data_IF_439298409761
#
_entry.id   IF_439298409761
#
_cell.length_a   1.000
_cell.length_b   1.000
_cell.length_c   1.000
_cell.angle_alpha   90.00
_cell.angle_beta   90.00
_cell.angle_gamma   90.00
#
_symmetry.space_group_name_H-M   'P 1'
#
loop_
_entity.id
_entity.type
_entity.pdbx_description
1 polymer ?
#
# COMPACT_ATOMS: atom_id res chain seq x y z
N UNK A 1 -7.41 -45.47 78.71
CA UNK A 1 -7.99 -44.08 77.21
C UNK A 1 -7.18 -44.55 75.88
N UNK A 2 -8.17 -44.45 75.30
CA UNK A 2 -8.11 -44.80 73.89
C UNK A 2 -6.94 -43.90 73.26
N UNK A 3 -6.14 -44.42 72.66
CA UNK A 3 -5.60 -43.85 71.12
C UNK A 3 -6.18 -44.06 69.83
N UNK A 4 -7.26 -43.47 69.28
CA UNK A 4 -8.08 -43.72 68.25
C UNK A 4 -6.62 -43.12 67.07
N UNK A 5 -5.90 -44.22 66.41
CA UNK A 5 -5.21 -43.89 65.05
C UNK A 5 -6.29 -43.92 63.96
N UNK A 6 -6.98 -42.74 63.65
CA UNK A 6 -7.92 -43.09 62.37
C UNK A 6 -6.81 -43.84 61.06
N UNK A 7 -7.60 -44.89 60.40
CA UNK A 7 -6.90 -45.22 59.61
C UNK A 7 -6.59 -44.40 58.04
N UNK A 8 -5.64 -44.23 57.55
CA UNK A 8 -5.26 -43.08 56.40
C UNK A 8 -5.91 -44.07 55.61
N UNK A 9 -6.37 -42.92 55.10
CA UNK A 9 -7.39 -43.14 53.67
C UNK A 9 -6.13 -43.60 52.33
N UNK A 10 -5.93 -44.72 52.18
CA UNK A 10 -5.15 -44.99 50.54
C UNK A 10 -6.31 -44.28 49.87
N UNK A 11 -5.88 -43.10 49.21
CA UNK A 11 -6.22 -42.09 48.40
C UNK A 11 -6.07 -43.25 46.77
N UNK A 12 -6.77 -43.73 45.99
CA UNK A 12 -6.75 -44.59 44.68
C UNK A 12 -5.71 -43.49 43.87
N UNK A 13 -5.03 -43.95 43.08
CA UNK A 13 -3.78 -43.50 42.24
C UNK A 13 -4.67 -42.59 41.72
N UNK A 14 -4.54 -41.33 41.60
CA UNK A 14 -5.10 -40.22 40.91
C UNK A 14 -4.39 -40.90 39.15
N UNK A 15 -5.39 -40.48 38.40
CA UNK A 15 -5.12 -40.86 36.77
C UNK A 15 -3.95 -39.82 36.52
N UNK A 16 -3.20 -40.50 35.32
CA UNK A 16 -1.91 -40.09 35.01
C UNK A 16 -2.28 -38.51 34.16
N UNK A 17 -1.79 -37.24 34.63
CA UNK A 17 -2.22 -36.13 33.89
C UNK A 17 -1.29 -36.30 32.04
N UNK A 18 -1.97 -36.24 31.01
CA UNK A 18 -1.65 -35.49 30.03
C UNK A 18 -1.75 -33.97 29.78
N UNK A 19 -1.09 -33.51 29.09
CA UNK A 19 -0.84 -32.12 28.83
C UNK A 19 -1.40 -31.89 27.46
N UNK A 20 -2.11 -30.77 27.02
CA UNK A 20 -2.62 -30.43 25.72
C UNK A 20 -2.16 -28.74 25.76
N UNK A 21 -0.94 -28.24 25.31
CA UNK A 21 -0.62 -26.98 25.25
C UNK A 21 -0.71 -26.67 26.68
N UNK A 22 -1.32 -25.25 27.27
CA UNK A 22 -1.68 -24.61 28.46
C UNK A 22 -2.99 -25.80 29.23
N UNK A 23 -3.40 -26.85 28.86
CA UNK A 23 -4.46 -27.87 29.35
C UNK A 23 -3.92 -29.10 29.70
N UNK A 24 -4.34 -29.19 31.47
CA UNK A 24 -4.60 -30.71 31.75
C UNK A 24 -5.45 -31.29 31.99
N UNK A 25 -5.23 -32.62 31.11
CA UNK A 25 -6.40 -33.52 31.10
C UNK A 25 -5.65 -34.77 31.84
N UNK A 26 -7.25 -35.46 32.52
CA UNK A 26 -7.24 -36.67 32.88
C UNK A 26 -8.33 -37.67 32.99
N UNK A 27 -7.96 -38.97 33.10
CA UNK A 27 -8.85 -40.10 32.67
C UNK A 27 -9.21 -40.42 31.38
N UNK A 28 -10.77 -40.37 31.23
CA UNK A 28 -10.72 -40.64 29.65
C UNK A 28 -10.89 -39.31 28.37
N UNK A 29 -10.58 -38.53 29.31
CA UNK A 29 -10.29 -37.16 28.87
C UNK A 29 -9.17 -37.43 28.18
N UNK A 30 -8.12 -38.08 28.60
CA UNK A 30 -6.90 -38.43 28.11
C UNK A 30 -6.66 -39.33 26.97
N UNK A 31 -7.48 -40.38 26.63
CA UNK A 31 -7.14 -41.56 25.49
C UNK A 31 -7.69 -40.70 24.62
N UNK A 32 -8.11 -39.65 24.50
CA UNK A 32 -8.27 -39.25 22.56
C UNK A 32 -7.02 -37.76 22.20
N UNK A 33 -6.29 -38.25 22.58
CA UNK A 33 -4.75 -37.14 23.00
C UNK A 33 -4.19 -37.59 21.50
N UNK A 34 -4.26 -37.48 20.01
CA UNK A 34 -3.14 -36.79 19.94
C UNK A 34 -2.76 -35.57 19.87
N UNK A 35 -1.76 -35.27 19.93
CA UNK A 35 -0.50 -34.16 19.90
C UNK A 35 -1.50 -32.77 19.04
N UNK A 36 -1.18 -31.67 19.56
CA UNK A 36 -2.19 -30.45 18.40
C UNK A 36 -1.47 -30.45 17.14
N UNK A 37 -0.33 -30.44 16.95
CA UNK A 37 0.44 -30.72 15.67
C UNK A 37 0.79 -32.01 15.07
N UNK A 38 -0.07 -32.75 15.72
CA UNK A 38 -0.54 -34.24 14.87
C UNK A 38 -1.64 -34.04 13.98
N UNK A 39 -2.75 -33.31 14.84
CA UNK A 39 -3.79 -33.25 14.38
C UNK A 39 -3.64 -31.73 12.88
N UNK A 40 -2.76 -30.97 12.98
CA UNK A 40 -2.54 -29.38 12.11
C UNK A 40 -1.65 -30.62 10.59
N UNK A 41 -0.99 -31.22 10.99
CA UNK A 41 -0.04 -31.86 10.04
C UNK A 41 -0.36 -33.01 9.22
N UNK A 42 -0.99 -34.19 9.80
CA UNK A 42 -1.53 -35.02 9.70
C UNK A 42 -2.62 -34.90 8.65
N UNK A 43 -3.44 -33.83 9.05
CA UNK A 43 -5.16 -34.04 8.50
C UNK A 43 -4.92 -33.05 7.37
N UNK A 44 -5.41 -34.02 6.42
CA UNK A 44 -6.18 -32.92 4.85
C UNK A 44 -7.65 -32.89 5.40
N UNK A 45 -8.56 -32.00 5.91
CA UNK A 45 -9.44 -31.05 5.87
C UNK A 45 -10.10 -30.90 4.98
N UNK A 46 -11.39 -30.54 4.53
CA UNK A 46 -12.38 -29.88 3.74
C UNK A 46 -11.23 -28.68 3.35
N UNK A 47 -11.31 -28.24 2.19
CA UNK A 47 -10.61 -26.39 1.63
C UNK A 47 -11.85 -25.11 1.70
N UNK A 48 -12.89 -25.78 1.55
CA UNK A 48 -13.97 -24.71 1.35
C UNK A 48 -13.73 -23.60 1.96
N UNK A 49 -13.07 -23.34 3.60
CA UNK A 49 -12.79 -22.21 3.85
C UNK A 49 -12.06 -21.24 3.18
N UNK A 50 -10.68 -21.82 2.37
CA UNK A 50 -9.56 -20.95 1.86
C UNK A 50 -10.70 -19.92 0.34
N UNK A 51 -11.76 -19.86 0.26
CA UNK A 51 -12.72 -19.70 -0.35
C UNK A 51 -13.94 -18.61 -0.16
N UNK A 52 -13.96 -18.34 1.23
CA UNK A 52 -14.75 -17.88 2.11
C UNK A 52 -14.37 -16.49 2.80
N UNK A 53 -15.10 -15.72 3.36
CA UNK A 53 -14.91 -14.40 3.67
C UNK A 53 -13.89 -14.18 4.40
N UNK A 54 -14.00 -15.14 5.80
CA UNK A 54 -13.03 -14.72 7.11
C UNK A 54 -11.57 -15.76 6.50
N UNK A 55 -11.59 -16.21 5.21
CA UNK A 55 -10.15 -16.76 4.98
C UNK A 55 -9.56 -15.18 3.90
N UNK A 56 -10.27 -14.55 3.55
CA UNK A 56 -10.31 -13.52 2.65
C UNK A 56 -9.81 -12.57 3.61
N UNK A 57 -10.18 -12.05 4.71
CA UNK A 57 -9.51 -10.97 5.87
C UNK A 57 -8.51 -11.49 6.62
N UNK A 58 -8.28 -12.96 6.30
CA UNK A 58 -6.60 -13.18 6.83
C UNK A 58 -5.95 -13.03 5.86
N UNK A 59 -6.23 -13.24 4.41
CA UNK A 59 -5.00 -12.42 3.45
C UNK A 59 -5.03 -11.32 3.14
N UNK A 60 -5.90 -10.63 3.16
CA UNK A 60 -6.00 -9.08 3.14
C UNK A 60 -5.30 -9.03 4.03
N UNK A 61 -5.08 -9.10 5.41
CA UNK A 61 -4.33 -8.74 6.85
C UNK A 61 -3.19 -8.66 6.33
N UNK A 62 -2.82 -9.98 5.82
CA UNK A 62 -1.18 -10.28 5.40
C UNK A 62 -0.88 -9.43 4.28
N UNK A 63 -1.06 -8.97 3.36
CA UNK A 63 -1.17 -8.49 2.61
C UNK A 63 -0.93 -6.25 3.19
N UNK A 64 -1.42 -5.92 3.79
CA UNK A 64 -0.75 -5.13 4.96
C UNK A 64 0.13 -5.30 5.26
N UNK A 65 0.51 -6.82 6.48
CA UNK A 65 1.36 -6.84 7.12
C UNK A 65 3.18 -6.91 6.06
N UNK A 66 2.67 -7.49 4.93
CA UNK A 66 4.08 -7.32 4.20
C UNK A 66 4.20 -6.17 3.77
N UNK A 67 3.24 -5.23 2.97
CA UNK A 67 3.24 -3.85 2.31
C UNK A 67 3.47 -2.73 3.11
N UNK A 68 3.13 -2.97 4.43
CA UNK A 68 3.96 -2.00 5.58
C UNK A 68 5.41 -2.45 5.83
N UNK A 69 5.63 -3.69 6.36
CA UNK A 69 6.66 -4.32 6.74
C UNK A 69 8.09 -4.30 5.60
N UNK A 70 7.84 -4.00 4.32
CA UNK A 70 8.67 -3.82 2.94
C UNK A 70 8.77 -2.55 3.03
N UNK A 71 7.90 -1.38 3.07
CA UNK A 71 8.01 -0.06 3.00
C UNK A 71 8.42 0.68 3.93
N UNK A 72 8.66 0.02 5.21
CA UNK A 72 8.79 0.72 6.56
C UNK A 72 9.81 1.62 6.41
N UNK A 73 11.22 1.37 5.86
CA UNK A 73 12.30 1.92 6.10
C UNK A 73 12.99 3.01 4.42
N UNK A 74 11.55 3.00 3.29
CA UNK A 74 11.95 3.53 2.40
C UNK A 74 12.28 5.64 2.75
N UNK A 75 13.11 5.88 1.53
CA UNK A 75 13.30 7.38 2.51
C UNK A 75 11.98 7.94 1.45
N UNK A 76 11.86 9.23 2.01
CA UNK A 76 10.82 9.73 1.52
C UNK A 76 10.67 9.67 -0.21
N UNK A 77 9.39 9.58 -0.84
CA UNK A 77 8.64 9.09 -1.52
C UNK A 77 7.91 9.94 -2.50
N UNK A 78 8.04 9.65 -4.16
CA UNK A 78 6.55 10.37 -4.39
C UNK A 78 6.25 9.04 -5.67
N UNK A 79 5.12 9.40 -5.86
CA UNK A 79 3.98 8.30 -6.32
C UNK A 79 4.15 8.88 -8.23
N UNK A 80 4.42 8.10 -8.94
CA UNK A 80 4.07 8.35 -10.41
C UNK A 80 3.67 7.73 -11.16
N UNK A 81 2.57 7.95 -12.00
CA UNK A 81 1.10 7.37 -12.57
C UNK A 81 1.59 7.77 -14.08
N UNK A 82 1.00 7.11 -14.55
CA UNK A 82 0.51 7.53 -15.89
C UNK A 82 0.26 5.89 -16.70
N UNK A 83 -0.05 6.52 -18.34
CA UNK A 83 -0.39 4.94 -19.28
C UNK A 83 0.42 3.56 -19.11
N UNK A 84 0.23 2.49 -19.21
CA UNK A 84 0.94 1.57 -19.14
C UNK A 84 1.03 1.22 -20.83
N UNK A 85 0.20 1.60 -21.44
CA UNK A 85 0.37 1.58 -23.05
C UNK A 85 1.50 2.71 -23.91
N UNK A 86 2.05 3.51 -23.33
CA UNK A 86 3.24 4.38 -24.02
C UNK A 86 4.53 3.57 -23.84
N UNK A 87 4.42 4.15 -25.53
CA UNK A 87 5.88 3.28 -26.12
C UNK A 87 7.20 4.26 -25.65
N UNK A 88 8.31 3.41 -25.99
CA UNK A 88 9.67 4.04 -25.04
C UNK A 88 9.86 5.03 -26.05
N UNK A 89 9.59 5.06 -27.11
CA UNK A 89 10.14 6.25 -28.57
C UNK A 89 9.24 7.95 -28.32
N UNK A 90 7.92 7.71 -27.35
CA UNK A 90 7.51 8.55 -27.35
C UNK A 90 7.74 10.20 -25.73
N UNK A 91 7.84 11.27 -26.65
CA UNK A 91 7.95 12.61 -25.85
C UNK A 91 7.60 12.07 -24.19
N UNK A 92 6.31 10.91 -23.94
CA UNK A 92 5.92 11.41 -22.66
C UNK A 92 6.45 10.20 -22.07
N UNK A 93 6.96 9.26 -22.79
CA UNK A 93 8.21 8.10 -22.15
C UNK A 93 9.32 9.17 -21.56
N UNK A 94 9.88 9.83 -22.23
CA UNK A 94 11.19 10.27 -22.02
C UNK A 94 11.08 11.31 -20.67
N UNK A 95 10.05 12.36 -21.16
CA UNK A 95 9.22 13.12 -19.68
C UNK A 95 9.16 12.35 -18.64
N UNK A 96 8.50 11.06 -18.02
CA UNK A 96 8.39 10.24 -17.51
C UNK A 96 9.91 9.84 -16.66
N UNK A 97 10.78 9.42 -17.94
CA UNK A 97 12.10 8.72 -17.51
C UNK A 97 12.78 10.41 -16.77
N UNK A 98 12.69 11.50 -17.35
CA UNK A 98 13.50 12.69 -16.87
C UNK A 98 12.80 13.02 -15.15
N UNK A 99 11.51 12.95 -15.22
CA UNK A 99 11.29 13.09 -14.12
C UNK A 99 11.85 12.53 -12.92
N UNK A 100 11.53 10.60 -13.23
CA UNK A 100 11.84 10.09 -12.44
C UNK A 100 13.49 10.39 -11.76
N UNK A 101 14.04 10.40 -13.02
CA UNK A 101 15.50 11.14 -12.64
C UNK A 101 15.92 12.07 -11.77
N UNK A 102 15.14 13.53 -12.11
CA UNK A 102 15.03 14.49 -11.32
C UNK A 102 14.63 14.32 -10.15
N UNK A 103 13.55 13.50 -9.43
CA UNK A 103 13.21 13.03 -8.39
C UNK A 103 14.29 12.19 -7.53
N UNK A 104 14.83 11.25 -8.21
CA UNK A 104 16.31 10.89 -7.57
C UNK A 104 17.22 11.80 -7.35
N UNK A 105 17.81 12.19 -8.07
CA UNK A 105 18.53 13.35 -7.59
C UNK A 105 18.44 14.65 -6.31
N UNK A 106 17.03 14.75 -6.55
CA UNK A 106 16.08 15.16 -5.34
C UNK A 106 16.39 14.31 -4.19
N UNK A 107 16.12 13.45 -3.60
CA UNK A 107 16.92 12.69 -3.04
C UNK A 107 14.95 11.97 -2.42
N UNK A 108 14.63 11.83 -3.49
CA UNK A 108 12.95 11.34 -3.39
C UNK A 108 13.29 9.70 -3.94
N UNK A 109 12.37 8.85 -3.30
CA UNK A 109 12.15 7.40 -4.17
C UNK A 109 10.96 7.94 -4.62
N UNK A 110 11.38 7.09 -6.26
CA UNK A 110 10.06 6.89 -6.98
C UNK A 110 9.05 5.40 -6.69
N UNK A 111 8.27 5.54 -6.71
CA UNK A 111 7.19 4.22 -6.63
C UNK A 111 6.00 4.39 -7.29
N UNK A 112 5.99 3.39 -8.55
CA UNK A 112 5.44 3.44 -9.60
C UNK A 112 4.39 1.84 -9.50
N UNK A 113 3.91 1.61 -10.08
CA UNK A 113 2.59 0.46 -10.38
C UNK A 113 3.63 -0.95 -10.62
N UNK A 114 4.99 -0.25 -11.21
CA UNK A 114 5.86 -1.79 -11.36
C UNK A 114 5.87 -2.34 -12.98
N UNK A 115 3.98 -1.32 -13.89
CA UNK A 115 4.22 -2.28 -15.03
C UNK A 115 4.92 -1.03 -16.02
N UNK A 116 4.48 -1.65 -17.42
CA UNK A 116 5.44 -1.25 -18.72
C UNK A 116 4.84 0.24 -18.63
N UNK A 117 5.27 1.03 -19.80
CA UNK A 117 5.24 2.64 -20.40
C UNK A 117 5.84 3.73 -19.56
N UNK A 118 4.57 4.58 -19.00
CA UNK A 118 5.01 5.73 -17.95
C UNK A 118 5.65 5.08 -16.94
N UNK A 119 4.50 4.13 -16.07
CA UNK A 119 5.66 3.41 -15.10
C UNK A 119 7.00 2.68 -14.99
N UNK A 120 7.35 1.76 -16.03
CA UNK A 120 8.76 1.46 -16.01
C UNK A 120 9.96 3.08 -16.86
N UNK A 121 9.45 3.95 -17.02
CA UNK A 121 10.40 5.41 -17.83
C UNK A 121 10.34 5.97 -16.48
N UNK A 122 9.45 5.74 -15.31
CA UNK A 122 9.89 6.62 -14.05
C UNK A 122 10.42 5.41 -13.22
N UNK A 123 10.22 4.09 -13.18
CA UNK A 123 11.27 3.65 -12.44
C UNK A 123 12.81 3.58 -12.91
N UNK A 124 12.80 3.40 -14.14
CA UNK A 124 14.27 3.32 -15.15
C UNK A 124 14.93 5.00 -14.96
N UNK A 125 14.45 6.14 -15.00
CA UNK A 125 14.99 7.25 -14.72
C UNK A 125 15.62 7.51 -13.32
N UNK A 126 14.61 6.86 -12.12
CA UNK A 126 15.31 6.58 -11.16
C UNK A 126 16.14 5.86 -10.24
N UNK A 127 16.26 4.50 -10.69
CA UNK A 127 16.87 3.67 -10.94
C UNK A 127 18.72 4.23 -11.80
N UNK A 128 18.73 4.11 -12.83
CA UNK A 128 19.75 5.03 -13.47
C UNK A 128 20.46 6.19 -12.67
N UNK A 129 19.75 7.32 -12.35
CA UNK A 129 19.85 7.99 -11.58
C UNK A 129 20.83 7.65 -9.90
N UNK A 130 20.59 6.67 -9.77
CA UNK A 130 21.16 5.81 -8.32
C UNK A 130 20.26 6.29 -7.19
N UNK A 131 18.64 6.44 -7.51
CA UNK A 131 18.00 6.50 -6.45
C UNK A 131 17.28 5.15 -6.52
N UNK A 132 16.08 5.23 -5.53
CA UNK A 132 15.43 4.11 -4.79
C UNK A 132 14.21 4.14 -6.09
N UNK A 133 13.98 2.77 -6.65
CA UNK A 133 13.08 2.22 -7.64
C UNK A 133 12.14 1.36 -6.81
N UNK A 134 11.06 1.96 -6.60
CA UNK A 134 9.81 0.95 -6.35
C UNK A 134 8.68 0.68 -6.84
N UNK A 135 8.31 -0.80 -7.44
CA UNK A 135 7.23 -1.00 -8.22
C UNK A 135 6.24 -1.84 -7.23
N UNK A 136 4.73 -1.45 -6.73
CA UNK A 136 3.57 -1.67 -6.54
C UNK A 136 2.89 -2.33 -7.32
N UNK A 137 3.47 -4.05 -7.86
CA UNK A 137 2.17 -4.40 -8.62
C UNK A 137 1.12 -4.80 -8.51
N UNK A 138 -0.01 -5.38 -9.27
CA UNK A 138 -1.15 -5.83 -9.07
C UNK A 138 -1.52 -7.43 -10.12
N UNK A 139 -1.63 -8.60 -9.08
CA UNK A 139 -2.27 -9.09 -10.04
C UNK A 139 -3.42 -8.84 -11.68
N UNK A 140 -3.09 -9.11 -12.62
CA UNK A 140 -4.23 -9.03 -13.69
C UNK A 140 -3.87 -10.05 -14.69
N UNK A 141 -4.81 -10.75 -15.28
CA UNK A 141 -5.04 -11.46 -16.46
C UNK A 141 -4.00 -11.32 -17.42
N UNK A 142 -3.85 -10.13 -18.02
CA UNK A 142 -2.44 -9.83 -19.10
C UNK A 142 -2.13 -8.67 -19.27
N UNK A 143 -1.60 -8.23 -18.21
CA UNK A 143 -0.08 -7.52 -17.30
C UNK A 143 0.17 -8.31 -16.35
N UNK A 144 1.63 -9.07 -16.82
CA UNK A 144 2.37 -9.78 -15.46
C UNK A 144 3.56 -9.12 -15.82
N UNK A 145 3.85 -9.29 -14.29
CA UNK A 145 5.42 -8.63 -13.82
C UNK A 145 5.74 -7.24 -13.83
N UNK A 146 6.75 -7.27 -12.89
CA UNK A 146 7.23 -5.75 -12.58
C UNK A 146 8.23 -5.51 -13.75
N UNK A 147 8.67 -4.14 -14.18
CA UNK A 147 9.49 -4.07 -15.05
C UNK A 147 11.25 -4.00 -14.02
N UNK A 148 12.11 -4.31 -15.70
CA UNK A 148 13.41 -4.28 -14.78
C UNK A 148 14.00 -3.35 -14.15
N UNK A 149 13.26 -2.13 -13.98
CA UNK A 149 13.90 -1.17 -13.08
C UNK A 149 13.64 -0.60 -11.62
N UNK A 150 12.62 -1.41 -11.10
CA UNK A 150 12.10 -2.07 -9.97
C UNK A 150 13.21 -2.66 -9.18
N UNK A 151 13.56 -1.80 -8.09
CA UNK A 151 14.75 -2.27 -6.98
C UNK A 151 14.37 -3.15 -6.11
N UNK A 152 12.96 -2.38 -5.48
CA UNK A 152 11.97 -2.79 -4.29
C UNK A 152 10.39 -3.43 -5.11
N UNK A 153 10.25 -4.91 -4.96
CA UNK A 153 8.81 -4.82 -6.26
C UNK A 153 7.87 -5.93 -4.85
N UNK A 154 6.30 -5.55 -4.82
CA UNK A 154 5.59 -5.88 -3.93
C UNK A 154 4.25 -6.09 -4.76
N UNK A 155 4.24 -7.52 -5.40
CA UNK A 155 2.69 -7.65 -5.87
C UNK A 155 1.81 -7.82 -4.82
N UNK A 156 0.40 -7.30 -5.20
CA UNK A 156 -0.62 -7.12 -4.59
C UNK A 156 -2.01 -8.03 -5.40
N UNK A 157 -2.86 -8.52 -4.51
CA UNK A 157 -3.78 -9.14 -5.35
C UNK A 157 -5.20 -8.24 -5.09
N UNK A 158 -5.31 -7.24 -3.90
CA UNK A 158 -6.04 -6.68 -3.65
C UNK A 158 -5.81 -5.28 -3.53
N UNK A 159 -6.93 -4.62 -4.95
CA UNK A 159 -6.31 -2.89 -5.12
C UNK A 159 -6.54 -1.84 -4.09
N UNK A 160 -7.75 -2.23 -3.01
CA UNK A 160 -7.62 -1.01 -2.08
C UNK A 160 -6.36 -1.58 -0.84
N UNK A 161 -5.28 -2.35 -0.92
CA UNK A 161 -4.42 -2.11 0.07
C UNK A 161 -3.13 -2.29 -0.63
N UNK A 162 -3.02 -1.82 -1.95
CA UNK A 162 -1.98 -1.34 -2.99
C UNK A 162 -2.37 -0.08 -2.93
N UNK A 163 -3.69 0.40 -3.12
CA UNK A 163 -4.03 2.42 -2.94
C UNK A 163 -3.43 2.57 -1.90
N UNK A 164 -3.96 1.90 -0.74
CA UNK A 164 -3.36 2.16 0.61
C UNK A 164 -1.38 2.37 0.63
N UNK A 165 -0.76 1.61 0.19
CA UNK A 165 0.04 1.79 0.22
C UNK A 165 0.93 3.08 -1.12
N UNK A 166 0.24 3.33 -1.96
CA UNK A 166 1.11 4.80 -2.72
C UNK A 166 0.85 5.56 -1.97
N UNK A 167 -0.36 5.98 -0.88
CA UNK A 167 -1.11 7.14 -0.57
C UNK A 167 -0.18 7.35 0.81
N UNK A 168 0.12 6.44 1.76
CA UNK A 168 0.59 6.06 3.00
C UNK A 168 2.50 6.54 2.94
N UNK A 169 2.70 5.95 1.79
CA UNK A 169 4.13 5.78 1.61
C UNK A 169 4.63 6.81 0.49
N UNK A 170 3.62 7.51 -0.44
CA UNK A 170 4.58 8.67 -0.86
C UNK A 170 4.23 10.08 -0.56
N UNK A 171 4.35 11.04 -0.61
CA UNK A 171 4.37 12.55 -0.09
C UNK A 171 3.65 13.34 -1.55
N UNK A 172 3.76 13.34 -2.20
CA UNK A 172 3.26 13.57 -3.80
C UNK A 172 2.97 12.46 -4.81
N UNK A 173 2.24 12.99 -5.62
CA UNK A 173 1.22 12.65 -6.60
C UNK A 173 1.64 12.77 -7.82
N UNK A 174 2.63 12.30 -9.24
CA UNK A 174 2.91 12.93 -10.44
C UNK A 174 1.92 12.29 -11.50
N UNK A 175 1.09 12.54 -11.83
CA UNK A 175 0.72 12.16 -13.19
C UNK A 175 0.41 12.24 -14.29
N UNK A 176 1.40 11.71 -14.94
CA UNK A 176 1.56 12.30 -16.30
C UNK A 176 0.55 11.49 -17.44
N UNK A 177 0.50 11.92 -18.84
CA UNK A 177 -1.08 10.89 -19.20
C UNK A 177 -1.59 9.59 -19.28
N UNK A 178 -2.55 9.09 -18.90
CA UNK A 178 -2.87 8.33 -18.73
C UNK A 178 -4.37 7.86 -18.81
N UNK A 179 -4.65 6.28 -18.52
CA UNK A 179 -6.01 5.96 -18.68
C UNK A 179 -6.53 5.90 -17.35
N UNK A 180 -8.35 5.20 -17.27
CA UNK A 180 -8.74 5.23 -16.43
C UNK A 180 -8.01 4.59 -14.54
N UNK A 181 -6.91 3.30 -14.72
CA UNK A 181 -6.32 3.17 -13.79
C UNK A 181 -5.22 4.97 -13.27
N UNK A 182 -5.14 5.24 -14.00
CA UNK A 182 -3.74 6.87 -13.99
C UNK A 182 -5.37 8.16 -13.15
N UNK A 183 -6.73 7.96 -13.88
CA UNK A 183 -7.35 8.73 -13.40
C UNK A 183 -7.93 7.88 -11.50
N UNK A 184 -8.23 7.09 -11.48
CA UNK A 184 -8.96 6.33 -10.84
C UNK A 184 -7.93 7.16 -9.25
N UNK A 185 -6.32 6.65 -9.12
CA UNK A 185 -5.50 7.01 -8.20
C UNK A 185 -5.52 8.76 -8.40
N UNK A 186 -5.97 9.47 -9.23
CA UNK A 186 -6.19 11.01 -9.27
C UNK A 186 -7.06 11.18 -8.19
N UNK A 187 -8.39 11.07 -8.45
CA UNK A 187 -9.17 11.55 -7.98
C UNK A 187 -9.36 10.63 -6.93
N UNK A 188 -8.85 9.59 -6.36
CA UNK A 188 -9.07 9.37 -4.98
C UNK A 188 -7.93 10.27 -4.16
N UNK A 189 -6.54 10.58 -4.43
CA UNK A 189 -6.07 11.48 -3.73
C UNK A 189 -6.45 12.96 -3.93
N UNK A 190 -7.04 13.34 -4.84
CA UNK A 190 -7.92 14.53 -4.63
C UNK A 190 -9.04 14.47 -3.75
N UNK A 191 -9.71 13.51 -3.33
CA UNK A 191 -10.56 13.42 -2.24
C UNK A 191 -10.25 13.35 -0.98
N UNK A 192 -9.02 12.26 -0.67
CA UNK A 192 -8.43 12.58 0.02
C UNK A 192 -7.71 13.91 0.48
N UNK A 193 -7.36 14.89 -0.19
CA UNK A 193 -7.19 16.07 0.12
C UNK A 193 -8.03 17.03 0.34
N UNK A 194 -9.04 16.62 -0.19
CA UNK A 194 -10.65 17.76 -0.23
C UNK A 194 -10.76 17.60 1.03
N UNK A 195 -11.10 16.10 2.09
CA UNK A 195 -11.32 15.77 2.88
C UNK A 195 -10.37 15.94 4.23
N UNK A 196 -9.05 16.58 3.52
CA UNK A 196 -8.44 16.55 5.04
C UNK A 196 -8.00 15.58 5.47
N UNK A 197 -8.19 13.92 4.68
CA UNK A 197 -7.78 12.97 5.55
C UNK A 197 -6.22 13.05 5.31
N UNK A 198 -6.09 13.45 4.24
CA UNK A 198 -4.11 13.92 4.12
C UNK A 198 -3.59 15.13 4.31
N UNK A 199 -3.12 16.00 4.42
CA UNK A 199 -2.55 17.18 4.70
C UNK A 199 -1.35 17.43 3.44
N UNK A 200 -1.31 18.82 2.99
CA UNK A 200 -0.43 18.87 2.32
C UNK A 200 0.80 17.81 1.25
N UNK A 201 -0.40 17.64 0.05
CA UNK A 201 0.09 16.19 -0.44
C UNK A 201 -0.39 16.98 -1.90
N UNK A 202 0.78 17.59 -2.58
CA UNK A 202 0.55 18.00 -3.76
C UNK A 202 0.34 16.70 -4.72
N UNK A 203 -0.73 17.11 -6.29
CA UNK A 203 -0.98 16.63 -6.91
C UNK A 203 -0.69 17.09 -8.15
N UNK A 204 0.41 16.51 -9.27
CA UNK A 204 0.83 17.19 -10.15
C UNK A 204 0.51 16.73 -11.79
N UNK A 205 -0.12 17.39 -12.50
CA UNK A 205 -0.89 16.85 -13.93
C UNK A 205 0.44 17.30 -14.35
N UNK A 206 1.60 16.46 -15.34
CA UNK A 206 2.30 16.72 -16.50
C UNK A 206 0.95 16.55 -18.06
N UNK A 207 1.93 17.57 -18.24
CA UNK A 207 1.26 17.61 -20.02
C UNK A 207 0.16 18.35 -20.00
N UNK A 208 -0.15 19.84 -20.14
CA UNK A 208 -1.20 20.73 -19.93
C UNK A 208 -2.36 20.54 -21.17
N UNK A 209 -1.62 20.06 -22.59
CA UNK A 209 -2.44 20.00 -23.39
C UNK A 209 -3.22 18.47 -22.85
N UNK A 210 -2.89 17.41 -22.71
CA UNK A 210 -3.65 16.38 -21.96
C UNK A 210 -4.26 16.46 -21.22
N UNK A 211 -4.26 17.17 -20.09
CA UNK A 211 -5.20 18.07 -19.04
C UNK A 211 -5.90 18.50 -19.13
N UNK A 212 -5.80 19.85 -20.04
CA UNK A 212 -6.48 20.88 -20.22
C UNK A 212 -8.16 20.89 -20.13
N UNK A 213 -8.56 19.79 -21.24
CA UNK A 213 -9.92 19.39 -21.24
C UNK A 213 -10.47 19.31 -20.19
N UNK A 214 -9.68 18.29 -19.48
CA UNK A 214 -10.23 17.92 -17.66
C UNK A 214 -10.66 18.13 -16.98
N UNK A 215 -9.44 19.22 -16.45
CA UNK A 215 -9.71 20.92 -15.82
C UNK A 215 -10.72 22.12 -16.23
N UNK A 216 -10.88 22.01 -17.40
CA UNK A 216 -11.51 22.74 -17.74
C UNK A 216 -13.24 22.35 -17.07
N UNK A 217 -13.48 20.90 -17.87
CA UNK A 217 -14.97 20.22 -17.42
C UNK A 217 -14.72 20.36 -15.86
N UNK A 218 -13.50 20.35 -14.84
CA UNK A 218 -13.83 20.32 -13.54
C UNK A 218 -14.29 21.77 -13.27
N UNK A 219 -13.57 23.09 -13.82
CA UNK A 219 -13.86 24.38 -13.23
C UNK A 219 -15.76 24.70 -13.86
N UNK A 220 -16.06 24.10 -15.12
CA UNK A 220 -17.06 24.72 -15.60
C UNK A 220 -17.93 23.66 -15.27
N UNK A 221 -18.61 22.41 -15.03
CA UNK A 221 -18.92 21.62 -14.68
C UNK A 221 -18.89 21.37 -13.40
N UNK A 222 -17.85 20.97 -12.29
CA UNK A 222 -17.83 20.81 -11.26
C UNK A 222 -17.79 21.92 -10.42
N UNK A 223 -17.25 23.15 -9.99
CA UNK A 223 -16.93 23.80 -9.45
C UNK A 223 -18.18 25.02 -9.93
N UNK A 224 -18.45 24.88 -11.34
CA UNK A 224 -19.50 25.91 -11.94
C UNK A 224 -20.95 25.54 -11.58
N UNK A 225 -21.07 24.12 -11.41
CA UNK A 225 -22.40 23.88 -10.57
C UNK A 225 -22.28 23.43 -9.32
N UNK A 226 -21.62 24.11 -8.45
CA UNK A 226 -21.51 24.17 -6.93
C UNK A 226 -21.32 22.31 -6.22
N UNK A 227 -20.36 21.65 -7.23
CA UNK A 227 -19.97 20.12 -6.68
C UNK A 227 -19.09 19.87 -5.90
N UNK A 228 -17.94 20.92 -6.02
CA UNK A 228 -16.66 21.25 -5.57
C UNK A 228 -16.33 22.54 -5.49
N UNK A 229 -15.90 23.05 -4.14
CA UNK A 229 -15.31 24.62 -3.73
C UNK A 229 -14.43 25.05 -4.94
N UNK A 230 -14.16 26.06 -5.46
CA UNK A 230 -13.49 26.55 -6.26
C UNK A 230 -11.90 26.72 -5.87
N UNK A 231 -11.85 26.77 -4.11
CA UNK A 231 -10.70 26.48 -3.97
C UNK A 231 -9.81 24.57 -4.05
N UNK A 232 -10.96 23.97 -4.73
CA UNK A 232 -10.49 22.84 -4.56
C UNK A 232 -9.58 22.37 -5.95
N UNK A 233 -9.55 23.44 -6.82
CA UNK A 233 -8.83 23.02 -7.92
C UNK A 233 -7.29 23.51 -7.97
N UNK A 234 -7.37 24.54 -6.47
CA UNK A 234 -5.94 24.61 -6.77
C UNK A 234 -5.20 23.98 -5.70
N UNK A 235 -5.77 22.31 -5.93
CA UNK A 235 -5.20 21.46 -5.24
C UNK A 235 -4.24 20.71 -6.16
N UNK A 236 -4.67 21.28 -7.62
CA UNK A 236 -3.92 20.70 -8.71
C UNK A 236 -2.83 21.31 -9.33
N UNK A 237 -1.45 21.29 -9.42
CA UNK A 237 -0.63 21.74 -10.38
C UNK A 237 -1.02 20.74 -11.40
N UNK A 238 -0.64 21.97 -12.97
CA UNK A 238 -0.69 21.12 -13.98
C UNK A 238 0.81 22.17 -15.03
N UNK A 239 1.88 21.43 -15.25
CA UNK A 239 3.34 21.55 -15.85
C UNK A 239 3.65 20.97 -17.04
N UNK A 240 4.21 21.28 -18.11
CA UNK A 240 5.16 20.78 -18.71
C UNK A 240 6.83 20.96 -18.63
N UNK A 241 6.94 20.97 -17.10
CA UNK A 241 8.10 21.49 -17.10
C UNK A 241 8.82 20.62 -15.78
N UNK A 242 9.67 19.56 -16.00
CA UNK A 242 10.01 18.74 -15.15
C UNK A 242 10.91 19.39 -13.67
N UNK A 243 11.35 20.54 -13.95
CA UNK A 243 11.83 21.31 -12.89
C UNK A 243 10.62 21.86 -11.74
N UNK A 244 9.57 22.42 -12.38
CA UNK A 244 8.43 22.75 -11.94
C UNK A 244 7.73 21.55 -11.22
N UNK A 245 7.68 20.55 -11.47
CA UNK A 245 7.63 19.32 -10.91
C UNK A 245 8.16 19.08 -9.11
N UNK A 246 9.63 19.24 -9.46
CA UNK A 246 10.19 18.92 -8.49
C UNK A 246 10.70 20.30 -7.36
N UNK A 247 10.09 21.35 -7.97
CA UNK A 247 10.22 22.50 -7.02
C UNK A 247 9.22 22.31 -6.09
N UNK A 248 7.67 21.73 -6.54
CA UNK A 248 6.82 21.75 -6.34
C UNK A 248 6.80 20.56 -5.38
N UNK A 249 7.32 19.81 -5.44
CA UNK A 249 7.28 18.09 -4.35
C UNK A 249 8.88 18.89 -3.14
N UNK A 250 9.34 19.34 -3.68
CA UNK A 250 10.36 19.92 -2.24
C UNK A 250 9.84 20.56 -1.84
N UNK A 251 9.21 22.03 -2.28
CA UNK A 251 8.09 22.79 -1.16
C UNK A 251 7.42 22.30 -0.65
N UNK A 252 6.71 20.91 -0.83
CA UNK A 252 5.43 20.42 0.11
C UNK A 252 6.39 19.71 0.81
N UNK A 253 7.51 19.26 0.77
CA UNK A 253 8.59 18.45 2.04
C UNK A 253 8.92 19.14 3.09
N UNK A 254 9.28 20.46 2.74
CA UNK A 254 9.68 21.22 4.20
C UNK A 254 8.75 21.54 4.38
N UNK A 255 7.26 21.64 3.99
CA UNK A 255 6.35 22.14 4.44
C UNK A 255 6.40 21.39 5.94
N UNK A 256 6.19 19.99 5.32
CA UNK A 256 5.44 19.05 6.59
C UNK A 256 6.73 18.66 7.31
N UNK A 257 8.12 19.03 7.41
CA UNK A 257 8.70 18.62 8.54
C UNK A 257 8.72 19.91 9.59
N UNK A 258 8.03 20.87 9.15
CA UNK A 258 7.51 21.61 10.28
C UNK A 258 6.12 21.44 11.06
N UNK A 259 5.57 20.31 11.12
CA UNK A 259 4.01 20.12 11.95
C UNK A 259 4.73 18.40 12.69
N UNK A 260 4.30 19.06 13.91
CA UNK A 260 4.23 17.99 14.82
C UNK A 260 2.75 17.30 14.50
N UNK A 261 2.47 15.98 14.00
CA UNK A 261 1.06 15.40 14.04
C UNK A 261 0.74 15.24 15.46
N UNK A 262 0.11 15.64 15.56
CA UNK A 262 -0.70 15.25 17.26
C UNK A 262 -1.05 13.79 17.27
N UNK A 263 -0.88 13.56 18.14
CA UNK A 263 -1.42 12.37 19.10
C UNK A 263 -2.27 12.11 18.85
N UNK A 264 -2.99 10.72 18.49
CA UNK A 264 -4.82 10.26 18.10
C UNK A 264 -5.53 10.52 19.07
N UNK A 265 -5.22 10.76 20.41
CA UNK A 265 -5.70 11.02 21.87
C UNK A 265 -6.10 12.49 21.98
N UNK A 266 -6.10 13.39 20.64
CA UNK A 266 -6.55 14.81 21.23
C UNK A 266 -7.44 15.14 20.48
N UNK A 267 -8.83 14.27 20.16
CA UNK A 267 -9.69 14.41 19.25
C UNK A 267 -11.07 13.96 20.15
#
# INVERSE_FOLDING_TARGET
>A
MSTDSEPVSIRAPKSAPRFRGPIMLRRARADEAGTTDQHLLDGRGPTDWVHTDPWRVLRIQSEFVEGFGALAEIPRAVAVFGSARTQVDTPEYQAARAIGAALARSGFAVITGGGPGVMEAANRGASEAGGYSVGLGIELPMEQGLNEWVDLGINFRYFFARKTMFVKYSQAFICLPGGFGTLDELFEALTLVQTHKITRFPIVLFGTRYWGGLVDWMRDSLAGSGKVSPGDLGLLHVTDSVDEVVEIVQAAAEGRNRDVIGTEDQW
#
